data_IF_684817057666
#
_entry.id   IF_684817057666
#
_cell.length_a   1.000
_cell.length_b   1.000
_cell.length_c   1.000
_cell.angle_alpha   90.00
_cell.angle_beta   90.00
_cell.angle_gamma   90.00
#
_symmetry.space_group_name_H-M   'P 1'
#
loop_
_entity.id
_entity.type
_entity.pdbx_description
1 polymer ?
#
# COMPACT_ATOMS: atom_id res chain seq x y z
N UNK A 1 2.65 4.70 -8.82
CA UNK A 1 1.95 3.56 -9.15
C UNK A 1 0.69 3.22 -8.61
N UNK A 2 1.21 2.84 -7.11
CA UNK A 2 -0.42 2.85 -6.31
C UNK A 2 -0.91 4.02 -6.26
N UNK A 3 -0.65 5.31 -6.77
CA UNK A 3 -1.62 6.57 -6.58
C UNK A 3 -2.34 6.48 -8.19
N UNK A 4 -1.93 5.54 -8.75
CA UNK A 4 -2.71 5.70 -10.48
C UNK A 4 -3.79 4.88 -10.11
N UNK A 5 -4.52 4.17 -9.58
CA UNK A 5 -5.27 3.30 -8.58
C UNK A 5 -6.34 4.51 -8.81
N UNK A 6 -7.38 4.26 -9.65
CA UNK A 6 -8.79 5.19 -9.49
C UNK A 6 -9.24 5.81 -8.10
N UNK A 7 -9.25 4.42 -7.36
CA UNK A 7 -9.68 4.68 -6.32
C UNK A 7 -9.17 5.23 -4.80
N UNK A 8 -7.76 5.49 -5.38
CA UNK A 8 -6.70 6.18 -4.52
C UNK A 8 -6.73 7.53 -4.24
N UNK A 9 -6.82 7.90 -2.90
CA UNK A 9 -6.75 9.15 -2.82
C UNK A 9 -5.65 9.91 -1.94
N UNK A 10 -5.19 9.05 -1.46
CA UNK A 10 -3.54 9.40 -0.64
C UNK A 10 -2.66 7.80 -0.50
N UNK A 11 -1.68 7.54 -0.28
CA UNK A 11 -1.20 7.09 -0.10
C UNK A 11 0.38 7.38 0.34
N UNK A 12 0.94 6.81 1.74
CA UNK A 12 1.94 7.14 2.26
C UNK A 12 2.78 5.74 2.50
N UNK A 13 3.80 5.45 2.06
CA UNK A 13 4.86 4.52 2.25
C UNK A 13 5.71 4.53 3.46
N UNK A 14 5.29 3.78 4.23
CA UNK A 14 6.19 4.13 5.64
C UNK A 14 6.90 2.32 5.80
N UNK A 15 8.81 2.85 6.12
CA UNK A 15 9.41 2.21 6.42
C UNK A 15 9.00 1.09 7.83
N UNK A 16 8.69 0.09 8.13
CA UNK A 16 8.76 -0.58 9.12
C UNK A 16 9.92 -1.21 9.36
N UNK A 17 10.24 -1.37 10.17
CA UNK A 17 11.76 -2.05 10.71
C UNK A 17 11.25 -3.50 10.57
N UNK A 18 12.42 -4.33 10.35
CA UNK A 18 12.41 -6.27 10.32
C UNK A 18 13.05 -6.30 10.48
N UNK A 19 13.62 -7.45 11.53
CA UNK A 19 15.05 -7.49 12.28
C UNK A 19 15.30 -8.75 11.15
N UNK A 20 15.07 -9.24 10.15
CA UNK A 20 15.68 -9.86 9.17
C UNK A 20 15.86 -9.26 7.95
N UNK A 21 15.03 -8.23 7.33
CA UNK A 21 14.97 -7.46 5.92
C UNK A 21 15.61 -5.98 6.21
N UNK A 22 15.82 -5.66 7.77
CA UNK A 22 15.97 -4.24 8.29
C UNK A 22 15.04 -3.21 7.89
N UNK A 23 14.11 -3.06 6.74
CA UNK A 23 12.94 -2.00 6.76
C UNK A 23 12.22 -2.56 5.51
N UNK A 24 10.67 -2.84 5.76
CA UNK A 24 10.13 -3.58 4.46
C UNK A 24 9.04 -2.07 4.70
N UNK A 25 8.41 -1.98 2.84
CA UNK A 25 7.29 -0.79 2.98
C UNK A 25 5.82 -1.35 3.37
N UNK A 26 5.33 -0.50 4.18
CA UNK A 26 4.06 -0.79 4.80
C UNK A 26 3.10 0.49 4.19
N UNK A 27 2.20 0.08 3.19
CA UNK A 27 0.91 1.04 2.69
C UNK A 27 -0.03 1.74 3.65
N UNK A 28 0.32 3.07 3.88
CA UNK A 28 -1.06 3.48 4.36
C UNK A 28 -2.18 4.26 3.32
N UNK A 29 -3.19 4.14 3.30
CA UNK A 29 -4.01 4.75 1.94
C UNK A 29 -4.99 4.54 2.35
N UNK A 30 -5.65 6.16 1.73
CA UNK A 30 -7.09 6.60 1.91
C UNK A 30 -7.41 6.39 0.20
N UNK A 31 -8.58 5.50 0.08
CA UNK A 31 -9.46 5.22 -0.44
C UNK A 31 -10.38 5.18 -0.48
N UNK A 32 -11.48 4.90 -1.48
CA UNK A 32 -12.89 5.22 -1.12
C UNK A 32 -13.82 4.18 -0.64
N UNK A 33 -14.51 4.22 -0.09
CA UNK A 33 -15.56 2.83 0.74
C UNK A 33 -15.39 2.08 0.75
N UNK A 34 -15.84 1.40 -0.97
CA UNK A 34 -15.82 0.32 -1.66
C UNK A 34 -14.58 -0.13 -2.14
N UNK A 35 -13.71 0.38 -1.88
CA UNK A 35 -12.38 -0.12 -2.33
C UNK A 35 -11.41 -1.07 -1.32
N UNK A 36 -11.20 -2.38 -1.66
CA UNK A 36 -10.81 -3.24 -1.27
C UNK A 36 -9.07 -3.33 -0.73
N UNK A 37 -8.59 -3.50 0.37
CA UNK A 37 -7.10 -2.96 0.57
C UNK A 37 -6.55 -4.51 -0.41
N UNK A 38 -6.55 -5.86 -0.55
CA UNK A 38 -6.25 -6.80 -1.20
C UNK A 38 -6.32 -6.80 -2.81
N UNK A 39 -7.20 -5.63 -3.02
CA UNK A 39 -7.90 -6.01 -4.36
C UNK A 39 -6.44 -4.45 -4.91
N UNK A 40 -6.11 -3.49 -4.11
CA UNK A 40 -5.08 -2.71 -4.31
C UNK A 40 -3.98 -3.09 -4.17
N UNK A 41 -3.67 -4.48 -3.23
CA UNK A 41 -2.48 -5.18 -3.58
C UNK A 41 -2.16 -5.85 -4.32
N UNK A 42 -3.05 -6.56 -5.01
CA UNK A 42 -3.55 -7.47 -6.02
C UNK A 42 -2.75 -6.48 -7.63
N UNK A 43 -3.33 -5.32 -7.47
CA UNK A 43 -3.19 -4.82 -9.06
C UNK A 43 -1.61 -3.66 -8.35
N UNK A 44 -1.40 -3.50 -7.27
CA UNK A 44 0.20 -3.41 -7.47
C UNK A 44 0.93 -4.47 -7.81
N UNK A 45 0.74 -5.66 -7.49
CA UNK A 45 1.83 -6.35 -7.56
C UNK A 45 2.22 -6.82 -8.99
N UNK A 46 0.88 -6.24 -9.89
CA UNK A 46 1.27 -7.24 -11.10
C UNK A 46 1.98 -6.00 -11.99
N UNK A 47 3.01 -4.86 -11.38
CA UNK A 47 3.08 -3.61 -12.00
C UNK A 47 4.54 -3.07 -10.66
N UNK A 48 4.60 -3.54 -9.79
CA UNK A 48 5.73 -3.16 -8.79
C UNK A 48 6.37 -4.22 -8.86
N UNK A 49 7.91 -4.36 -8.57
CA UNK A 49 8.92 -5.25 -8.68
C UNK A 49 8.81 -5.59 -6.95
N UNK A 50 8.93 -7.23 -7.29
CA UNK A 50 8.40 -8.11 -5.70
C UNK A 50 9.16 -7.13 -4.49
N UNK A 51 10.56 -6.68 -4.50
CA UNK A 51 10.78 -6.06 -3.08
C UNK A 51 10.16 -4.35 -3.17
N UNK A 52 9.45 -4.20 -4.00
CA UNK A 52 8.74 -2.26 -4.17
C UNK A 52 7.14 -2.84 -3.50
N UNK A 53 6.62 -4.17 -3.43
CA UNK A 53 5.48 -4.19 -2.84
C UNK A 53 5.39 -4.24 -1.18
N UNK A 54 4.34 -2.70 -0.95
CA UNK A 54 3.92 -3.33 0.18
C UNK A 54 3.61 -4.50 1.45
N UNK A 55 4.69 -4.96 1.91
CA UNK A 55 4.30 -6.02 2.88
C UNK A 55 2.86 -6.12 3.81
N UNK A 56 2.18 -5.05 3.92
CA UNK A 56 0.96 -4.61 4.92
C UNK A 56 0.45 -3.28 4.09
N UNK A 57 -0.45 -3.60 4.27
CA UNK A 57 -1.98 -2.37 3.81
C UNK A 57 -2.38 -2.35 4.82
N UNK A 58 -2.84 -0.80 5.22
CA UNK A 58 -3.62 -0.17 6.51
C UNK A 58 -4.14 0.78 5.38
N UNK A 59 -5.59 1.29 6.54
CA UNK A 59 -6.64 2.36 5.81
C UNK A 59 -6.12 3.44 6.57
N UNK A 60 -6.17 4.59 6.09
CA UNK A 60 -5.93 5.74 6.41
C UNK A 60 -7.41 5.95 6.74
N UNK A 61 -7.68 7.08 7.86
CA UNK A 61 -9.28 7.29 8.41
C UNK A 61 -9.33 8.59 8.06
N UNK A 62 -10.13 9.87 7.87
CA UNK A 62 -10.01 11.02 7.72
C UNK A 62 -10.47 11.14 9.25
N UNK A 63 -9.98 12.46 9.56
CA UNK A 63 -10.30 12.90 11.10
C UNK A 63 -11.45 14.31 11.20
#
# INVERSE_FOLDING_TARGET
MILAHPQVQQVFIVPLDDAEYGQRPVAVVECDDGCELSALAAWSAERLARFQQPVRWLRCRKR
#
